data_IF_946972203377
#
_entry.id   IF_946972203377
#
_cell.length_a   1.000
_cell.length_b   1.000
_cell.length_c   1.000
_cell.angle_alpha   90.00
_cell.angle_beta   90.00
_cell.angle_gamma   90.00
#
_symmetry.space_group_name_H-M   'P 1'
#
loop_
_entity.id
_entity.type
_entity.pdbx_description
1 polymer ?
#
# COMPACT_ATOMS: atom_id res chain seq x y z
N UNK A 1 -26.64 -18.36 -8.71
CA UNK A 1 -28.44 -17.33 -7.94
C UNK A 1 -28.10 -15.66 -7.96
N UNK A 2 -27.03 -14.94 -8.79
CA UNK A 2 -26.90 -13.84 -9.10
C UNK A 2 -27.41 -12.85 -10.03
N UNK A 3 -28.06 -13.17 -10.69
CA UNK A 3 -28.00 -13.09 -12.19
C UNK A 3 -29.73 -12.22 -11.28
N UNK A 4 -30.62 -12.70 -11.18
CA UNK A 4 -31.79 -12.29 -10.16
C UNK A 4 -31.52 -11.51 -9.33
N UNK A 5 -30.54 -11.20 -8.37
CA UNK A 5 -30.47 -9.92 -8.03
C UNK A 5 -30.12 -8.76 -8.52
N UNK A 6 -29.14 -8.72 -9.75
CA UNK A 6 -28.89 -7.59 -10.69
C UNK A 6 -29.85 -7.01 -10.92
N UNK A 7 -30.82 -7.71 -11.90
CA UNK A 7 -32.38 -7.36 -12.54
C UNK A 7 -33.19 -7.34 -11.51
N UNK A 8 -33.06 -7.09 -10.11
CA UNK A 8 -33.99 -6.97 -9.09
C UNK A 8 -33.70 -5.33 -9.21
N UNK A 9 -32.09 -5.22 -8.92
CA UNK A 9 -31.62 -3.70 -8.75
C UNK A 9 -32.50 -3.11 -9.73
N UNK A 10 -31.57 -2.99 -10.88
CA UNK A 10 -33.14 -2.07 -11.98
C UNK A 10 -34.11 -2.05 -11.71
N UNK A 11 -35.10 -2.92 -11.74
CA UNK A 11 -36.47 -3.07 -11.15
C UNK A 11 -36.48 -2.13 -9.99
N UNK A 12 -35.71 -1.85 -9.18
CA UNK A 12 -35.84 -1.19 -8.12
C UNK A 12 -35.80 0.82 -8.19
N UNK A 13 -34.41 0.74 -9.48
CA UNK A 13 -33.91 2.03 -10.19
C UNK A 13 -35.54 2.05 -10.98
N UNK A 14 -36.05 1.61 -11.84
CA UNK A 14 -37.40 1.99 -12.68
C UNK A 14 -38.49 2.38 -11.42
N UNK A 15 -38.84 1.77 -10.17
CA UNK A 15 -39.64 1.95 -9.79
C UNK A 15 -39.43 3.34 -9.02
N UNK A 16 -38.25 3.62 -8.27
CA UNK A 16 -37.48 4.74 -8.32
C UNK A 16 -38.27 6.38 -9.02
N UNK A 17 -37.83 5.92 -10.16
CA UNK A 17 -38.06 7.29 -11.54
C UNK A 17 -39.92 7.08 -11.12
N UNK A 18 -40.46 5.85 -11.01
CA UNK A 18 -42.02 5.98 -11.68
C UNK A 18 -42.77 6.63 -10.37
N UNK A 19 -42.22 6.49 -9.52
CA UNK A 19 -42.66 7.32 -7.82
C UNK A 19 -42.39 8.82 -7.64
N UNK A 20 -41.39 9.37 -8.35
CA UNK A 20 -41.43 10.77 -8.76
C UNK A 20 -40.96 11.73 -7.13
N UNK A 21 -40.27 10.52 -6.40
CA UNK A 21 -40.12 11.01 -4.78
C UNK A 21 -38.43 11.12 -4.79
N UNK A 22 -37.77 10.84 -6.13
CA UNK A 22 -36.43 10.69 -6.01
C UNK A 22 -35.83 12.58 -6.12
N UNK A 23 -34.65 12.48 -5.48
CA UNK A 23 -33.64 13.37 -5.38
C UNK A 23 -33.57 13.81 -6.76
N UNK A 24 -32.87 14.98 -7.03
CA UNK A 24 -32.28 15.05 -8.60
C UNK A 24 -31.32 14.44 -9.09
N UNK A 25 -29.86 14.23 -7.69
CA UNK A 25 -29.35 13.37 -7.86
C UNK A 25 -29.74 11.83 -8.46
N UNK A 26 -30.40 11.56 -7.55
CA UNK A 26 -30.96 9.69 -7.90
C UNK A 26 -31.73 9.79 -8.96
N UNK A 27 -32.29 10.46 -9.34
CA UNK A 27 -32.73 10.80 -10.58
C UNK A 27 -31.97 10.81 -11.78
N UNK A 28 -30.87 11.15 -11.83
CA UNK A 28 -29.86 11.25 -12.97
C UNK A 28 -28.87 10.19 -12.87
N UNK A 29 -29.14 9.73 -11.66
CA UNK A 29 -28.19 8.14 -11.43
C UNK A 29 -28.79 7.39 -11.93
N UNK A 30 -30.53 6.96 -10.95
CA UNK A 30 -31.18 6.10 -12.11
C UNK A 30 -31.58 6.16 -13.82
N UNK A 31 -31.72 6.98 -14.09
CA UNK A 31 -31.84 7.25 -15.57
C UNK A 31 -31.09 7.15 -16.39
N UNK A 32 -29.30 7.29 -15.82
CA UNK A 32 -28.73 7.31 -16.99
C UNK A 32 -28.30 5.64 -16.70
N UNK A 33 -28.31 4.76 -15.53
CA UNK A 33 -27.91 3.68 -15.42
C UNK A 33 -29.15 2.30 -16.33
N UNK A 34 -30.36 3.34 -16.70
CA UNK A 34 -31.31 2.71 -17.59
C UNK A 34 -30.75 2.89 -18.87
N UNK A 35 -30.43 4.16 -19.02
CA UNK A 35 -30.08 4.42 -20.55
C UNK A 35 -28.54 3.84 -20.85
N UNK A 36 -27.92 3.73 -20.22
CA UNK A 36 -26.38 3.09 -20.62
C UNK A 36 -26.39 1.93 -20.74
N UNK A 37 -27.51 0.83 -20.82
CA UNK A 37 -28.33 -0.51 -20.19
C UNK A 37 -29.81 -0.55 -20.98
N UNK A 38 -29.94 -0.12 -22.04
CA UNK A 38 -31.45 0.44 -22.78
C UNK A 38 -31.86 -1.04 -23.57
N UNK A 39 -31.08 -1.71 -24.35
CA UNK A 39 -31.15 -3.12 -25.28
C UNK A 39 -31.32 -4.08 -24.15
N UNK A 40 -30.75 -4.41 -22.53
CA UNK A 40 -31.28 -5.27 -21.82
C UNK A 40 -32.58 -5.11 -21.00
N UNK A 41 -32.67 -3.24 -20.91
CA UNK A 41 -33.44 -3.15 -19.47
C UNK A 41 -34.42 -2.10 -19.95
N UNK A 42 -35.88 -1.88 -19.55
CA UNK A 42 -36.92 -1.47 -19.65
C UNK A 42 -36.56 0.32 -18.91
N UNK A 43 -36.66 1.21 -20.38
CA UNK A 43 -36.87 2.52 -19.96
C UNK A 43 -37.88 3.22 -19.49
N UNK A 44 -38.84 2.90 -19.35
CA UNK A 44 -39.97 3.39 -18.66
C UNK A 44 -39.88 4.26 -17.78
N UNK A 45 -40.70 5.47 -17.81
CA UNK A 45 -40.13 6.66 -17.15
C UNK A 45 -39.06 7.46 -17.05
N UNK A 46 -38.38 7.00 -17.83
CA UNK A 46 -37.06 7.66 -17.79
C UNK A 46 -37.05 8.98 -18.25
N UNK A 47 -37.71 9.46 -19.64
CA UNK A 47 -38.06 10.49 -20.36
C UNK A 47 -38.65 11.42 -19.64
N UNK A 48 -39.80 11.51 -18.75
CA UNK A 48 -40.71 12.08 -18.06
C UNK A 48 -40.02 12.29 -16.78
N UNK A 49 -39.17 11.54 -16.12
CA UNK A 49 -38.33 11.95 -14.73
C UNK A 49 -37.18 12.97 -15.29
N UNK A 50 -36.56 12.46 -16.37
CA UNK A 50 -35.63 13.77 -16.57
C UNK A 50 -36.08 15.30 -16.96
N UNK A 51 -37.64 14.91 -18.29
CA UNK A 51 -38.09 15.98 -18.45
C UNK A 51 -38.41 16.54 -17.03
N UNK A 52 -38.82 16.47 -15.87
CA UNK A 52 -39.51 16.90 -14.92
C UNK A 52 -38.28 17.51 -14.24
N UNK A 53 -37.16 16.92 -14.11
CA UNK A 53 -35.93 17.51 -13.43
C UNK A 53 -35.42 19.44 -14.22
N UNK A 54 -36.20 19.98 -12.87
CA UNK A 54 -35.73 22.22 -13.68
C UNK A 54 -34.12 22.08 -13.63
N UNK A 55 -33.80 22.80 -14.59
CA UNK A 55 -32.35 23.76 -14.33
C UNK A 55 -31.97 23.75 -13.35
N UNK A 56 -32.39 24.83 -11.77
CA UNK A 56 -32.24 25.43 -10.92
C UNK A 56 -31.93 24.31 -10.25
N UNK A 57 -32.53 22.45 -10.20
CA UNK A 57 -32.32 21.26 -9.83
C UNK A 57 -30.92 20.76 -10.02
N UNK A 58 -30.65 20.63 -11.34
CA UNK A 58 -29.80 20.17 -12.15
C UNK A 58 -28.08 21.01 -11.61
N UNK A 59 -28.21 22.41 -11.69
CA UNK A 59 -27.29 23.45 -10.66
C UNK A 59 -26.89 23.38 -9.47
N UNK A 60 -28.09 22.90 -8.65
CA UNK A 60 -27.96 22.72 -7.37
C UNK A 60 -27.12 21.24 -7.28
N UNK A 61 -27.40 20.24 -7.73
CA UNK A 61 -27.11 19.16 -8.06
C UNK A 61 -25.34 19.03 -8.64
N UNK A 62 -25.08 19.99 -9.49
CA UNK A 62 -24.15 19.90 -10.04
C UNK A 62 -23.05 20.73 -8.95
N UNK A 63 -23.86 21.84 -8.17
CA UNK A 63 -22.51 22.23 -7.23
C UNK A 63 -22.26 21.40 -6.12
N UNK A 64 -22.91 20.43 -6.06
CA UNK A 64 -22.62 19.63 -4.86
C UNK A 64 -22.11 18.66 -5.27
N UNK A 65 -21.70 17.96 -6.31
CA UNK A 65 -20.79 16.90 -6.54
C UNK A 65 -19.12 17.08 -5.94
N UNK A 66 -18.96 16.55 -5.89
CA UNK A 66 -17.27 16.21 -5.22
C UNK A 66 -16.50 14.49 -5.97
N UNK A 67 -16.54 15.16 -7.26
CA UNK A 67 -16.12 13.46 -7.74
C UNK A 67 -14.61 13.03 -7.58
N UNK A 68 -13.75 13.94 -7.16
CA UNK A 68 -12.88 13.65 -6.01
C UNK A 68 -12.71 12.45 -4.86
N UNK A 69 -13.83 12.78 -4.41
CA UNK A 69 -13.91 11.66 -3.32
C UNK A 69 -14.38 10.05 -3.48
N UNK A 70 -14.41 9.88 -4.94
CA UNK A 70 -14.26 8.59 -5.31
C UNK A 70 -13.29 8.14 -5.09
N UNK A 71 -11.74 8.49 -5.59
CA UNK A 71 -10.45 8.42 -6.03
C UNK A 71 -10.61 7.12 -4.22
N UNK A 72 -10.36 7.81 -3.26
CA UNK A 72 -10.43 6.60 -1.86
C UNK A 72 -11.04 5.90 -2.19
N UNK A 73 -12.64 5.80 -2.72
CA UNK A 73 -13.35 4.82 -2.79
C UNK A 73 -12.90 3.31 -3.43
N UNK A 74 -12.38 3.82 -4.85
CA UNK A 74 -11.94 3.04 -5.67
C UNK A 74 -10.29 2.28 -5.37
N UNK A 75 -9.54 3.39 -4.93
CA UNK A 75 -8.27 2.51 -3.71
C UNK A 75 -9.04 1.73 -2.98
N UNK A 76 -9.58 1.91 -1.73
CA UNK A 76 -10.29 0.49 -1.07
C UNK A 76 -10.44 0.12 -1.72
N UNK A 77 -11.87 0.42 -2.44
CA UNK A 77 -12.24 -0.93 -3.62
C UNK A 77 -11.18 -2.21 -4.09
N UNK A 78 -9.43 -1.63 -4.72
CA UNK A 78 -9.03 -2.85 -5.19
C UNK A 78 -8.63 -3.30 -4.24
N UNK A 79 -8.20 -2.72 -2.73
CA UNK A 79 -7.51 -3.36 -2.16
C UNK A 79 -8.54 -4.42 -1.41
N UNK A 80 -9.60 -4.38 -1.18
CA UNK A 80 -11.32 -4.63 -0.72
C UNK A 80 -11.02 -5.93 -1.99
N UNK A 81 -10.57 -5.84 -3.22
CA UNK A 81 -11.09 -6.55 -4.49
C UNK A 81 -9.63 -7.70 -4.21
N UNK A 82 -8.86 -7.60 -3.72
CA UNK A 82 -7.72 -8.63 -3.79
C UNK A 82 -7.57 -9.65 -2.16
N UNK A 83 -8.27 -8.69 -1.17
CA UNK A 83 -8.37 -9.73 -0.32
C UNK A 83 -9.72 -11.07 -0.43
N UNK A 84 -10.93 -10.84 -1.69
CA UNK A 84 -11.08 -11.99 -2.09
C UNK A 84 -10.88 -13.00 -2.19
N UNK A 85 -9.41 -13.26 -2.61
CA UNK A 85 -8.50 -14.24 -2.99
C UNK A 85 -7.36 -14.95 -1.87
N UNK A 86 -7.16 -13.76 -1.15
CA UNK A 86 -6.83 -14.42 -0.14
C UNK A 86 -6.99 -14.58 1.20
N UNK A 87 -8.66 -14.25 1.19
CA UNK A 87 -9.12 -14.59 2.53
C UNK A 87 -10.27 -15.58 2.39
N UNK A 88 -10.99 -16.83 2.88
CA UNK A 88 -11.74 -17.65 2.38
C UNK A 88 -13.01 -17.70 2.96
N UNK A 89 -13.87 -18.23 2.92
CA UNK A 89 -15.56 -18.40 3.05
C UNK A 89 -16.16 -16.90 3.32
N UNK A 90 -17.37 -16.40 4.76
CA UNK A 90 -17.87 -15.61 4.74
C UNK A 90 -17.37 -14.25 4.32
N UNK A 91 -15.87 -14.07 5.41
CA UNK A 91 -15.04 -12.88 5.02
C UNK A 91 -14.76 -12.38 3.57
N UNK A 92 -14.43 -13.36 2.11
CA UNK A 92 -14.44 -13.15 0.82
C UNK A 92 -15.92 -12.62 0.35
N UNK A 93 -17.03 -13.02 0.75
CA UNK A 93 -18.04 -12.29 0.83
C UNK A 93 -18.42 -11.25 0.96
N UNK A 94 -17.89 -10.78 2.49
CA UNK A 94 -18.02 -9.57 2.94
C UNK A 94 -17.12 -8.47 2.16
N UNK A 95 -15.54 -8.82 1.61
CA UNK A 95 -14.87 -8.12 0.82
C UNK A 95 -15.50 -8.32 -0.50
N UNK A 96 -15.89 -9.24 -0.94
CA UNK A 96 -16.27 -8.74 -2.38
C UNK A 96 -17.59 -7.53 -3.12
N UNK A 97 -18.59 -8.00 -1.75
CA UNK A 97 -19.80 -6.85 -1.45
C UNK A 97 -19.17 -5.46 -1.65
N UNK A 98 -18.07 -5.41 -0.27
CA UNK A 98 -17.65 -3.85 0.03
C UNK A 98 -16.86 -3.58 -1.72
N UNK A 99 -16.72 -4.16 -2.09
CA UNK A 99 -15.39 -3.44 -3.01
C UNK A 99 -16.26 -3.70 -4.35
N UNK A 100 -16.95 -4.35 -4.82
CA UNK A 100 -18.10 -4.14 -5.35
C UNK A 100 -19.37 -3.12 -5.36
N UNK A 101 -19.51 -2.29 -4.43
CA UNK A 101 -20.06 -1.29 -3.93
C UNK A 101 -19.39 -0.01 -4.43
N UNK A 102 -17.87 -0.02 -4.47
CA UNK A 102 -16.74 0.81 -4.76
C UNK A 102 -16.95 0.88 -6.13
N UNK A 103 -16.91 0.06 -6.57
CA UNK A 103 -16.85 0.00 -8.49
C UNK A 103 -18.63 0.56 -8.82
N UNK A 104 -19.44 0.16 -8.31
CA UNK A 104 -20.90 0.54 -8.15
C UNK A 104 -20.84 2.25 -7.79
N UNK A 105 -20.23 3.26 -7.24
CA UNK A 105 -20.19 4.18 -7.08
C UNK A 105 -19.62 4.64 -7.94
N UNK A 106 -18.56 4.28 -8.59
CA UNK A 106 -17.91 5.18 -10.06
C UNK A 106 -19.16 4.80 -11.40
N UNK A 107 -20.04 3.55 -11.02
CA UNK A 107 -20.70 3.51 -12.15
C UNK A 107 -21.79 4.38 -12.12
N UNK A 108 -22.19 5.00 -11.15
CA UNK A 108 -23.13 5.78 -10.80
C UNK A 108 -23.03 6.62 -10.88
N UNK A 109 -22.03 7.50 -10.89
CA UNK A 109 -21.14 8.57 -11.41
C UNK A 109 -20.86 8.88 -13.42
N UNK A 110 -21.21 7.59 -13.53
CA UNK A 110 -21.14 7.89 -14.98
C UNK A 110 -22.35 7.58 -15.91
N UNK A 111 -23.00 6.84 -14.99
CA UNK A 111 -25.20 6.56 -14.78
C UNK A 111 -24.90 8.52 -15.17
N UNK A 112 -24.95 9.14 -14.10
CA UNK A 112 -25.39 10.40 -14.05
C UNK A 112 -24.63 11.28 -15.17
N UNK A 113 -23.82 11.29 -15.20
CA UNK A 113 -23.17 12.03 -16.58
C UNK A 113 -23.83 11.50 -17.48
N UNK A 114 -24.16 10.47 -18.04
CA UNK A 114 -24.53 10.27 -19.20
C UNK A 114 -25.92 10.56 -19.08
N UNK A 115 -26.61 10.52 -18.21
CA UNK A 115 -28.19 11.46 -17.98
C UNK A 115 -28.29 12.23 -18.11
N UNK A 116 -26.91 13.30 -17.56
CA UNK A 116 -27.18 15.18 -17.82
C UNK A 116 -27.25 15.33 -19.04
N UNK A 117 -26.15 14.30 -20.01
CA UNK A 117 -25.91 14.80 -21.48
C UNK A 117 -27.43 14.51 -22.33
N UNK A 118 -28.18 13.61 -21.94
CA UNK A 118 -29.65 13.42 -22.31
C UNK A 118 -30.41 14.76 -21.70
N UNK A 119 -29.92 14.78 -20.74
CA UNK A 119 -31.38 15.93 -19.80
C UNK A 119 -30.90 17.23 -20.76
N UNK A 120 -29.89 17.48 -21.40
CA UNK A 120 -29.18 18.50 -21.74
C UNK A 120 -29.96 18.63 -23.57
N UNK A 121 -30.13 17.15 -23.87
CA UNK A 121 -31.27 17.09 -25.07
C UNK A 121 -32.30 17.76 -25.33
N UNK A 122 -33.13 17.41 -23.72
CA UNK A 122 -34.40 18.29 -23.85
C UNK A 122 -34.72 19.97 -23.43
N UNK A 123 -33.56 20.07 -22.33
CA UNK A 123 -33.99 21.58 -21.80
C UNK A 123 -32.78 22.51 -22.32
N UNK A 124 -31.91 22.30 -23.35
CA UNK A 124 -30.71 23.00 -24.12
C UNK A 124 -29.81 22.54 -22.98
N UNK A 125 -28.69 23.41 -23.57
CA UNK A 125 -26.94 23.00 -22.74
C UNK A 125 -27.21 24.49 -21.78
N UNK A 126 -26.34 23.23 -20.89
CA UNK A 126 -25.68 24.29 -20.08
C UNK A 126 -25.41 25.72 -20.40
N UNK A 127 -25.12 26.84 -19.68
CA UNK A 127 -24.35 28.17 -20.09
C UNK A 127 -23.78 28.33 -19.02
N UNK A 128 -23.00 29.42 -19.12
CA UNK A 128 -22.07 30.25 -17.96
C UNK A 128 -21.79 29.41 -16.55
N UNK A 129 -22.19 29.50 -15.30
CA UNK A 129 -21.26 28.73 -14.08
C UNK A 129 -21.84 27.69 -14.45
N UNK A 130 -22.70 27.27 -14.75
CA UNK A 130 -23.71 25.61 -14.86
C UNK A 130 -22.79 25.28 -16.07
N UNK A 131 -22.44 25.41 -17.03
CA UNK A 131 -21.52 24.57 -17.79
C UNK A 131 -20.33 24.70 -17.44
N UNK A 132 -19.62 25.38 -16.76
CA UNK A 132 -17.69 25.55 -15.95
C UNK A 132 -17.79 24.30 -15.16
N UNK A 133 -19.36 23.85 -14.01
CA UNK A 133 -19.68 23.05 -13.41
C UNK A 133 -19.52 21.64 -13.94
N UNK A 134 -20.24 21.64 -14.76
CA UNK A 134 -20.39 20.43 -15.92
C UNK A 134 -19.29 19.92 -16.41
N UNK A 135 -18.46 20.61 -17.04
CA UNK A 135 -16.97 20.74 -17.42
C UNK A 135 -16.25 19.99 -16.48
N UNK A 136 -15.57 20.34 -15.46
CA UNK A 136 -15.38 20.49 -14.26
C UNK A 136 -15.68 19.07 -13.52
N UNK A 137 -17.13 18.62 -14.04
CA UNK A 137 -17.45 17.36 -13.36
C UNK A 137 -17.00 16.31 -14.03
N UNK A 138 -17.12 16.63 -15.59
CA UNK A 138 -16.62 15.70 -16.39
C UNK A 138 -15.04 15.37 -16.62
N UNK A 139 -14.18 16.59 -16.77
CA UNK A 139 -12.98 16.53 -16.47
C UNK A 139 -12.42 15.64 -15.08
N UNK A 140 -13.15 15.92 -13.86
CA UNK A 140 -12.66 15.19 -12.72
C UNK A 140 -12.80 13.48 -12.81
N UNK A 141 -14.19 12.88 -13.68
CA UNK A 141 -14.16 11.65 -14.12
C UNK A 141 -13.56 11.29 -14.85
N UNK A 142 -12.71 11.86 -15.99
CA UNK A 142 -11.97 11.42 -16.92
C UNK A 142 -10.44 11.17 -16.36
N UNK A 143 -10.21 12.70 -15.20
CA UNK A 143 -8.79 12.64 -14.70
C UNK A 143 -8.92 11.26 -13.47
N UNK A 144 -10.01 10.92 -12.79
CA UNK A 144 -9.82 9.65 -12.27
C UNK A 144 -9.59 8.14 -12.80
N UNK A 145 -10.66 8.29 -14.51
CA UNK A 145 -10.46 6.69 -14.86
C UNK A 145 -8.83 6.94 -15.42
N UNK A 146 -8.89 8.32 -16.01
CA UNK A 146 -6.94 8.26 -16.60
C UNK A 146 -5.66 7.32 -15.05
N UNK A 147 -6.31 8.18 -13.74
CA UNK A 147 -5.20 7.87 -13.14
C UNK A 147 -5.50 6.42 -12.32
N UNK A 148 -6.34 5.56 -12.64
CA UNK A 148 -7.05 4.77 -11.77
C UNK A 148 -7.36 3.32 -12.93
N UNK A 149 -7.53 3.82 -14.09
CA UNK A 149 -7.16 2.52 -15.05
C UNK A 149 -6.33 1.90 -15.10
N UNK A 150 -5.10 1.61 -15.08
CA UNK A 150 -3.66 1.08 -14.50
C UNK A 150 -3.68 0.02 -13.49
N UNK A 151 -5.00 0.19 -12.67
CA UNK A 151 -4.85 -0.38 -11.69
C UNK A 151 -6.19 -1.65 -11.84
N UNK A 152 -6.53 -1.45 -13.14
CA UNK A 152 -7.75 -2.71 -13.27
C UNK A 152 -7.49 -3.91 -13.09
N UNK A 153 -6.09 -4.32 -12.73
CA UNK A 153 -5.40 -5.75 -12.35
C UNK A 153 -5.86 -5.83 -11.45
N UNK A 154 -6.29 -5.37 -10.09
CA UNK A 154 -6.74 -5.25 -8.70
C UNK A 154 -8.23 -5.56 -8.54
N UNK A 155 -8.50 -5.69 -9.86
CA UNK A 155 -10.25 -5.89 -9.59
C UNK A 155 -10.80 -7.01 -10.33
N UNK A 156 -9.62 -7.85 -11.01
CA UNK A 156 -9.51 -9.41 -11.37
C UNK A 156 -10.28 -10.34 -10.62
N UNK A 157 -10.41 -10.11 -9.63
CA UNK A 157 -11.16 -11.18 -8.05
C UNK A 157 -12.83 -11.30 -8.23
N UNK A 158 -12.63 -9.81 -8.85
CA UNK A 158 -14.36 -9.74 -8.93
C UNK A 158 -14.87 -10.08 -10.72
N UNK A 159 -14.17 -10.36 -11.08
CA UNK A 159 -14.49 -10.32 -12.85
C UNK A 159 -15.36 -11.61 -12.92
N UNK A 160 -15.98 -12.33 -12.51
CA UNK A 160 -17.38 -13.09 -12.69
C UNK A 160 -18.78 -12.17 -12.49
N UNK A 161 -18.76 -11.70 -11.30
CA UNK A 161 -19.70 -9.71 -11.77
C UNK A 161 -19.47 -9.16 -12.58
N UNK A 162 -18.28 -8.63 -12.37
CA UNK A 162 -18.08 -7.23 -13.41
C UNK A 162 -18.45 -7.97 -15.06
N UNK A 163 -17.81 -8.82 -15.36
CA UNK A 163 -18.90 -9.22 -16.83
C UNK A 163 -20.08 -9.02 -17.39
N UNK A 164 -21.09 -9.70 -15.77
CA UNK A 164 -22.36 -9.29 -15.84
C UNK A 164 -22.98 -8.09 -15.69
N UNK A 165 -21.91 -7.23 -15.10
CA UNK A 165 -22.41 -5.75 -15.29
C UNK A 165 -22.17 -5.65 -16.39
N UNK A 166 -21.02 -5.78 -17.59
CA UNK A 166 -20.76 -5.04 -18.49
C UNK A 166 -21.53 -5.73 -19.34
N UNK A 167 -22.14 -7.62 -19.77
CA UNK A 167 -22.81 -7.63 -20.32
C UNK A 167 -24.27 -7.10 -20.29
N UNK A 168 -24.25 -6.05 -19.78
CA UNK A 168 -26.02 -5.38 -19.41
C UNK A 168 -25.48 -4.11 -20.42
N UNK A 169 -24.53 -3.56 -20.69
CA UNK A 169 -23.98 -2.04 -20.96
C UNK A 169 -24.29 -2.59 -22.35
N UNK A 170 -24.99 -1.16 -23.24
CA UNK A 170 -24.57 -0.83 -24.36
C UNK A 170 -23.39 -1.19 -25.01
N UNK A 171 -23.01 -1.66 -25.94
CA UNK A 171 -21.57 -1.84 -26.90
C UNK A 171 -21.01 -0.62 -26.75
N UNK A 172 -21.68 0.59 -26.83
CA UNK A 172 -20.21 1.73 -26.72
C UNK A 172 -20.19 2.06 -25.24
N UNK A 173 -20.68 1.45 -24.42
CA UNK A 173 -20.38 2.15 -23.06
C UNK A 173 -19.63 0.87 -22.43
N UNK A 174 -19.08 -0.33 -22.48
CA UNK A 174 -18.64 -1.27 -22.83
C UNK A 174 -16.86 -1.05 -22.76
N UNK A 175 -16.62 -0.06 -23.63
CA UNK A 175 -15.00 -0.04 -23.75
C UNK A 175 -15.18 0.96 -22.65
N UNK A 176 -15.76 2.34 -22.59
CA UNK A 176 -16.15 3.15 -21.89
C UNK A 176 -15.50 3.22 -20.45
N UNK A 177 -16.44 2.37 -19.90
CA UNK A 177 -16.38 1.61 -18.49
C UNK A 177 -15.28 0.33 -18.05
N UNK A 178 -14.31 0.94 -18.47
CA UNK A 178 -12.55 0.44 -17.96
C UNK A 178 -12.98 -0.54 -16.54
N UNK A 179 -13.85 -0.32 -15.64
CA UNK A 179 -14.20 -0.79 -14.36
C UNK A 179 -14.74 -1.82 -14.21
N UNK A 180 -15.50 -2.33 -15.60
CA UNK A 180 -16.07 -3.71 -15.56
C UNK A 180 -15.59 -4.27 -17.21
N UNK A 181 -14.81 -3.70 -17.51
CA UNK A 181 -14.44 -4.65 -18.97
C UNK A 181 -12.97 -4.64 -18.84
N UNK A 182 -11.84 -3.51 -18.49
CA UNK A 182 -10.56 -3.61 -18.59
C UNK A 182 -9.90 -4.95 -17.40
N UNK A 183 -9.09 -5.58 -18.43
CA UNK A 183 -8.95 -6.90 -17.26
C UNK A 183 -10.22 -8.07 -17.36
N UNK A 184 -11.34 -8.15 -17.81
CA UNK A 184 -11.76 -8.82 -17.21
C UNK A 184 -12.15 -10.19 -17.84
N UNK A 185 -11.12 -10.50 -18.82
CA UNK A 185 -10.96 -11.72 -19.10
C UNK A 185 -9.53 -12.23 -18.38
N UNK A 186 -8.79 -11.79 -17.83
CA UNK A 186 -7.51 -12.71 -17.13
C UNK A 186 -7.68 -12.85 -15.86
N UNK A 187 -8.96 -13.99 -15.37
CA UNK A 187 -8.90 -14.82 -14.76
C UNK A 187 -7.48 -15.50 -14.02
N UNK A 188 -6.78 -16.00 -14.71
CA UNK A 188 -5.99 -17.20 -14.87
C UNK A 188 -4.56 -16.13 -14.08
N UNK A 189 -4.56 -14.43 -14.12
CA UNK A 189 -3.17 -13.55 -13.50
C UNK A 189 -3.53 -14.35 -12.17
N UNK A 190 -5.01 -14.31 -11.22
CA UNK A 190 -5.23 -14.63 -9.98
C UNK A 190 -4.37 -15.52 -9.13
N UNK A 191 -4.47 -16.71 -10.35
CA UNK A 191 -4.13 -18.10 -9.32
C UNK A 191 -2.15 -17.99 -9.62
N UNK A 192 -2.03 -17.16 -9.89
CA UNK A 192 -0.35 -16.37 -9.62
C UNK A 192 0.12 -15.58 -8.63
N UNK A 193 -1.40 -15.21 -8.03
CA UNK A 193 -0.99 -14.20 -6.86
C UNK A 193 -0.95 -15.49 -5.39
N UNK A 194 -1.43 -16.32 -5.32
CA UNK A 194 -1.51 -17.48 -3.98
C UNK A 194 -1.02 -18.92 -4.23
N UNK A 195 -0.56 -19.07 -5.64
CA UNK A 195 0.18 -20.13 -5.95
C UNK A 195 1.29 -19.65 -6.85
N UNK A 196 2.32 -20.55 -6.73
CA UNK A 196 3.49 -20.58 -7.39
C UNK A 196 3.03 -21.66 -8.96
N UNK A 197 2.83 -21.02 -10.10
CA UNK A 197 1.91 -21.61 -11.16
C UNK A 197 2.65 -22.65 -11.65
N UNK A 198 2.64 -24.20 -11.85
CA UNK A 198 3.86 -24.76 -12.01
C UNK A 198 3.99 -24.81 -13.80
N UNK A 199 2.90 -24.73 -14.53
CA UNK A 199 2.66 -24.11 -15.88
C UNK A 199 2.14 -22.76 -16.03
N UNK A 200 2.35 -21.91 -16.62
CA UNK A 200 1.69 -20.83 -17.31
C UNK A 200 0.30 -21.32 -18.44
N UNK A 201 -0.41 -20.69 -17.91
CA UNK A 201 -1.81 -20.97 -18.62
C UNK A 201 -1.91 -20.42 -20.05
N UNK A 202 -2.08 -20.67 -21.24
CA UNK A 202 -2.56 -20.23 -22.83
C UNK A 202 -2.41 -18.83 -22.04
N UNK A 203 -3.44 -18.13 -22.04
CA UNK A 203 -3.77 -17.10 -21.50
C UNK A 203 -2.78 -16.05 -21.12
N UNK A 204 -2.02 -16.48 -19.86
CA UNK A 204 -0.80 -16.01 -19.57
C UNK A 204 0.29 -15.73 -20.18
N UNK A 205 0.10 -16.81 -21.58
CA UNK A 205 1.81 -16.85 -22.34
C UNK A 205 1.14 -15.81 -23.73
N UNK A 206 -0.31 -15.39 -23.93
CA UNK A 206 -0.30 -14.99 -25.25
C UNK A 206 -0.82 -13.33 -24.63
N UNK A 207 -1.38 -13.04 -23.60
CA UNK A 207 -1.88 -12.11 -22.84
C UNK A 207 -0.69 -10.87 -22.43
N UNK A 208 -0.01 -9.95 -23.28
CA UNK A 208 1.21 -8.97 -22.97
C UNK A 208 0.74 -8.31 -21.39
N UNK A 209 -0.54 -7.79 -21.53
CA UNK A 209 -0.72 -6.82 -19.95
C UNK A 209 -0.13 -8.01 -18.77
N UNK A 210 -0.90 -9.11 -18.67
CA UNK A 210 -0.79 -10.53 -18.06
C UNK A 210 0.63 -11.04 -17.75
N UNK A 211 1.77 -11.04 -18.60
CA UNK A 211 2.99 -11.19 -18.90
C UNK A 211 3.70 -10.28 -18.36
N UNK A 212 3.33 -8.75 -18.36
CA UNK A 212 4.16 -7.64 -17.76
C UNK A 212 3.92 -7.62 -16.12
N UNK A 213 2.89 -7.51 -15.95
CA UNK A 213 2.58 -8.08 -14.54
C UNK A 213 3.15 -8.83 -13.76
N UNK A 214 3.41 -10.23 -14.56
CA UNK A 214 3.87 -11.68 -13.40
C UNK A 214 5.79 -10.80 -14.07
N UNK A 215 6.47 -9.77 -14.89
CA UNK A 215 7.15 -10.02 -15.40
C UNK A 215 7.69 -9.04 -13.92
N UNK A 216 6.68 -7.93 -13.39
CA UNK A 216 6.57 -6.77 -12.94
C UNK A 216 6.61 -7.30 -10.96
N UNK A 217 5.73 -8.58 -11.23
CA UNK A 217 5.97 -9.27 -9.80
C UNK A 217 7.30 -10.31 -9.72
N UNK A 218 7.58 -10.73 -10.57
CA UNK A 218 9.29 -11.72 -10.46
C UNK A 218 10.25 -10.94 -9.17
N UNK A 219 10.26 -10.02 -8.83
CA UNK A 219 11.37 -9.74 -8.33
C UNK A 219 11.06 -9.46 -7.08
N UNK A 220 9.22 -9.43 -6.72
CA UNK A 220 8.76 -9.55 -5.18
C UNK A 220 8.51 -10.01 -4.44
N UNK A 221 8.62 -11.51 -5.56
CA UNK A 221 8.40 -12.99 -5.20
C UNK A 221 9.38 -13.94 -5.39
N UNK A 222 10.53 -13.66 -5.78
CA UNK A 222 11.69 -14.45 -5.66
C UNK A 222 12.07 -14.40 -3.96
N UNK A 223 12.35 -15.57 -3.44
CA UNK A 223 12.72 -15.62 -2.31
C UNK A 223 13.97 -15.13 -2.07
N UNK A 224 14.07 -13.94 -0.95
CA UNK A 224 15.51 -13.83 -0.40
C UNK A 224 16.05 -14.99 -0.98
N UNK A 225 17.62 -14.71 -1.52
CA UNK A 225 18.38 -15.41 -2.38
C UNK A 225 18.98 -16.01 -0.60
N UNK A 226 18.89 -17.55 -0.63
CA UNK A 226 18.87 -18.34 0.10
C UNK A 226 20.14 -18.22 0.88
N UNK A 227 21.02 -17.32 1.38
CA UNK A 227 22.22 -17.02 1.42
C UNK A 227 22.47 -18.35 2.94
N UNK A 228 23.75 -18.47 2.52
CA UNK A 228 24.18 -19.74 3.98
C UNK A 228 23.68 -19.41 5.37
N UNK A 229 23.19 -19.74 5.81
CA UNK A 229 22.70 -19.19 7.02
C UNK A 229 24.20 -19.20 8.18
N UNK A 230 24.21 -18.78 9.36
CA UNK A 230 25.22 -19.29 10.30
C UNK A 230 25.70 -20.51 11.02
N UNK A 231 24.77 -21.93 11.01
CA UNK A 231 24.58 -23.08 10.76
C UNK A 231 25.10 -23.47 10.30
N UNK A 232 24.73 -22.91 9.03
CA UNK A 232 25.65 -24.01 7.72
C UNK A 232 26.88 -23.37 7.52
N UNK A 233 27.22 -22.57 7.63
CA UNK A 233 28.73 -22.03 7.61
C UNK A 233 29.94 -22.54 9.05
N UNK A 234 29.36 -22.46 9.83
CA UNK A 234 29.46 -23.53 10.97
C UNK A 234 29.89 -25.01 10.66
N UNK A 235 28.33 -25.28 10.02
CA UNK A 235 28.65 -27.48 10.24
C UNK A 235 29.69 -27.44 8.40
N UNK A 236 29.97 -26.62 8.10
CA UNK A 236 30.96 -26.68 6.50
C UNK A 236 32.48 -26.27 7.62
N UNK A 237 32.83 -25.80 8.46
CA UNK A 237 33.78 -25.33 8.68
C UNK A 237 33.82 -26.57 9.86
N UNK A 238 33.37 -27.17 10.70
CA UNK A 238 33.18 -28.38 11.47
C UNK A 238 33.53 -29.63 10.57
N UNK A 239 33.27 -29.66 9.60
CA UNK A 239 33.26 -31.40 8.25
C UNK A 239 32.13 -32.12 8.47
N UNK A 240 30.91 -31.39 8.93
CA UNK A 240 29.68 -32.17 9.33
C UNK A 240 28.55 -32.39 8.57
N UNK A 241 28.90 -31.30 6.79
CA UNK A 241 28.71 -31.68 5.37
C UNK A 241 28.81 -32.60 5.44
N UNK A 242 27.42 -33.51 4.49
CA UNK A 242 27.68 -34.47 3.70
C UNK A 242 28.07 -34.59 2.66
N UNK A 243 28.36 -34.86 1.84
CA UNK A 243 29.05 -34.73 0.05
C UNK A 243 28.30 -34.40 -0.55
N UNK A 244 27.02 -34.92 -0.40
CA UNK A 244 25.58 -34.10 -1.35
C UNK A 244 25.54 -32.67 -0.59
N UNK A 245 25.74 -32.25 0.47
CA UNK A 245 25.97 -30.79 0.75
C UNK A 245 26.81 -29.70 0.42
N UNK A 246 27.93 -30.78 0.45
CA UNK A 246 28.79 -29.95 -0.01
C UNK A 246 28.36 -29.52 -1.32
N UNK A 247 28.42 -30.15 -1.99
CA UNK A 247 27.73 -29.99 -3.77
C UNK A 247 27.02 -29.02 -3.86
N UNK A 248 26.15 -29.06 -2.96
CA UNK A 248 24.88 -27.86 -3.15
C UNK A 248 25.45 -26.78 -2.59
N UNK A 249 26.32 -26.74 -1.89
CA UNK A 249 27.08 -25.50 -1.02
C UNK A 249 27.59 -25.04 -2.42
N UNK A 250 28.40 -25.39 -2.89
CA UNK A 250 29.95 -25.16 -3.61
C UNK A 250 28.52 -24.68 -5.26
N UNK A 251 27.76 -25.15 -5.73
CA UNK A 251 26.98 -24.57 -6.32
C UNK A 251 25.95 -23.51 -6.08
N UNK A 252 26.03 -23.31 -4.67
CA UNK A 252 25.13 -21.92 -4.17
C UNK A 252 26.15 -20.65 -4.25
N UNK A 253 27.74 -20.82 -3.63
CA UNK A 253 28.24 -19.64 -3.01
C UNK A 253 29.40 -18.97 -4.71
N UNK A 254 29.13 -20.15 -6.01
CA UNK A 254 29.45 -19.91 -7.21
C UNK A 254 28.85 -19.00 -8.08
N UNK A 255 27.68 -19.03 -7.36
CA UNK A 255 26.42 -17.80 -7.68
C UNK A 255 26.20 -16.63 -6.42
N UNK A 256 26.65 -16.76 -5.37
CA UNK A 256 26.06 -15.89 -4.45
C UNK A 256 28.11 -15.50 -4.00
N UNK A 257 27.95 -14.19 -4.41
CA UNK A 257 29.35 -13.51 -4.26
C UNK A 257 29.23 -13.01 -2.76
N UNK A 258 28.74 -12.74 -1.59
CA UNK A 258 28.25 -12.50 -0.16
C UNK A 258 28.66 -14.07 -0.15
N UNK A 259 28.01 -14.75 0.04
CA UNK A 259 28.38 -16.90 0.70
C UNK A 259 29.94 -17.40 0.40
N UNK A 260 30.25 -16.71 -0.98
CA UNK A 260 31.86 -16.92 -1.43
C UNK A 260 32.61 -16.31 -0.76
N UNK A 261 32.23 -15.36 -0.59
CA UNK A 261 33.09 -14.38 0.29
C UNK A 261 32.96 -14.74 1.88
N UNK A 262 31.87 -15.11 2.18
CA UNK A 262 31.96 -15.88 3.74
C UNK A 262 32.58 -17.43 4.19
N UNK A 263 32.63 -18.15 2.85
CA UNK A 263 33.55 -19.23 2.74
C UNK A 263 34.89 -19.03 2.76
N UNK A 264 35.35 -17.98 1.90
CA UNK A 264 36.15 -17.80 1.68
C UNK A 264 37.61 -17.24 2.80
N UNK A 265 36.63 -16.36 3.96
CA UNK A 265 36.70 -15.61 5.19
C UNK A 265 37.19 -17.25 6.29
N UNK A 266 36.69 -18.10 6.29
CA UNK A 266 36.73 -19.52 7.06
C UNK A 266 38.54 -19.88 6.82
N UNK A 267 38.31 -20.22 5.18
CA UNK A 267 39.71 -20.87 4.96
C UNK A 267 40.46 -19.84 5.52
N UNK A 268 40.95 -18.68 4.89
CA UNK A 268 41.63 -17.51 5.49
C UNK A 268 41.56 -17.73 6.44
N UNK A 269 40.53 -17.51 7.72
CA UNK A 269 41.10 -17.70 9.33
C UNK A 269 41.74 -18.76 9.72
N UNK A 270 40.77 -20.18 9.06
CA UNK A 270 41.84 -21.61 8.73
C UNK A 270 43.43 -21.57 9.06
N UNK A 271 43.96 -21.21 8.08
CA UNK A 271 44.93 -20.91 7.39
C UNK A 271 46.11 -20.01 9.04
N UNK A 272 45.18 -19.09 9.03
CA UNK A 272 46.02 -18.13 9.59
C UNK A 272 46.45 -18.75 11.22
N UNK A 273 44.99 -19.63 11.48
CA UNK A 273 45.24 -20.70 12.93
C UNK A 273 46.34 -21.61 12.64
N UNK A 274 46.86 -22.07 11.84
CA UNK A 274 47.37 -23.45 11.53
C UNK A 274 48.69 -22.36 11.26
N UNK A 275 49.07 -21.38 10.91
CA UNK A 275 51.02 -20.36 10.62
C UNK A 275 50.93 -19.88 12.12
N UNK A 276 49.66 -19.51 13.11
CA UNK A 276 49.78 -19.23 14.19
C UNK A 276 50.26 -20.35 15.18
N UNK A 277 49.70 -21.80 14.94
CA UNK A 277 50.15 -22.72 15.65
C UNK A 277 51.43 -23.35 15.33
N UNK A 278 51.97 -22.79 13.98
CA UNK A 278 53.56 -23.85 13.20
C UNK A 278 54.26 -22.75 14.27
N UNK A 279 53.95 -21.16 14.18
CA UNK A 279 54.82 -20.01 14.91
C UNK A 279 55.09 -20.40 16.41
N UNK A 280 54.33 -21.18 16.56
CA UNK A 280 53.94 -21.37 18.57
C UNK A 280 54.81 -22.68 18.79
N UNK A 281 55.28 -23.70 18.02
CA UNK A 281 55.87 -24.76 17.89
C UNK A 281 57.19 -24.45 17.49
N UNK A 282 57.97 -23.72 16.53
CA UNK A 282 58.84 -23.24 16.06
C UNK A 282 59.74 -22.20 17.08
N UNK A 283 58.99 -21.90 18.30
CA UNK A 283 59.59 -21.66 19.59
C UNK A 283 60.44 -20.13 19.30
N UNK A 284 59.67 -18.69 18.89
CA UNK A 284 59.81 -17.59 19.85
C UNK A 284 58.81 -17.22 19.91
N UNK A 285 58.68 -16.33 21.57
CA UNK A 285 57.97 -15.38 22.07
C UNK A 285 58.65 -13.98 21.55
N UNK A 286 57.71 -13.33 21.15
CA UNK A 286 57.83 -11.92 20.70
C UNK A 286 56.41 -10.91 20.72
N UNK A 287 56.40 -10.45 21.95
CA UNK A 287 55.38 -9.82 22.41
C UNK A 287 55.60 -8.20 21.34
N UNK A 288 54.42 -7.91 21.14
CA UNK A 288 53.83 -6.22 20.17
C UNK A 288 54.21 -6.32 18.90
N UNK A 289 53.26 -5.62 18.12
CA UNK A 289 52.88 -4.49 17.55
C UNK A 289 51.53 -3.67 17.35
N UNK A 290 51.51 -2.93 18.40
CA UNK A 290 49.98 -2.16 17.51
C UNK A 290 49.57 -1.62 16.33
N UNK A 291 49.10 -1.28 15.19
CA UNK A 291 49.15 -0.53 13.97
C UNK A 291 49.01 -0.69 13.30
N UNK A 292 48.88 -0.61 11.81
CA UNK A 292 47.56 0.02 11.69
C UNK A 292 47.31 -0.49 10.15
N UNK A 293 45.56 0.09 9.96
CA UNK A 293 45.03 -0.65 8.79
C UNK A 293 43.84 0.96 8.99
N UNK A 294 43.79 1.67 7.78
CA UNK A 294 43.69 2.77 7.83
C UNK A 294 41.32 2.71 7.54
N UNK A 295 40.52 3.07 7.95
CA UNK A 295 39.02 3.13 7.64
C UNK A 295 38.81 2.87 6.22
N UNK A 296 38.74 1.91 5.36
CA UNK A 296 38.39 2.10 3.77
C UNK A 296 36.95 2.55 3.97
N UNK A 297 36.37 3.54 3.22
CA UNK A 297 35.36 4.40 3.26
C UNK A 297 34.48 3.83 2.40
N UNK A 298 33.97 2.62 2.90
CA UNK A 298 32.95 1.83 1.96
C UNK A 298 31.81 2.79 2.47
N UNK A 299 31.53 3.56 0.82
CA UNK A 299 30.15 4.02 0.65
C UNK A 299 29.00 2.81 0.68
N UNK A 300 28.81 2.20 1.65
CA UNK A 300 27.69 1.29 1.33
C UNK A 300 26.42 1.75 1.00
N UNK A 301 25.73 1.62 0.00
CA UNK A 301 24.18 2.39 0.37
C UNK A 301 23.46 1.44 1.27
N UNK A 302 23.93 1.88 2.52
CA UNK A 302 22.55 1.05 3.62
C UNK A 302 20.90 0.85 3.00
N UNK A 303 20.53 -0.17 2.81
CA UNK A 303 19.10 -0.94 2.78
C UNK A 303 18.67 -0.54 4.12
N UNK A 304 17.87 0.98 4.23
CA UNK A 304 16.99 1.00 5.48
C UNK A 304 16.45 -0.43 6.37
N UNK A 305 16.79 -0.98 7.14
CA UNK A 305 15.96 -1.42 8.11
C UNK A 305 15.21 -0.56 9.17
N UNK A 306 14.05 -0.74 9.64
CA UNK A 306 13.48 -0.07 10.40
C UNK A 306 13.40 0.07 11.62
N UNK A 307 13.49 1.59 11.71
CA UNK A 307 13.65 2.26 12.92
C UNK A 307 12.43 1.58 14.03
N UNK A 308 13.00 1.19 15.10
CA UNK A 308 12.15 0.81 16.33
C UNK A 308 11.89 1.64 16.96
N UNK A 309 10.56 2.39 17.09
CA UNK A 309 10.22 3.40 17.63
C UNK A 309 8.85 2.66 18.47
N UNK A 310 9.30 3.08 19.87
CA UNK A 310 8.22 2.54 21.02
C UNK A 310 7.94 3.81 21.31
N UNK A 311 6.49 4.37 21.56
CA UNK A 311 5.74 5.30 22.03
C UNK A 311 5.41 4.78 23.70
N UNK A 312 6.54 5.86 24.17
CA UNK A 312 6.74 5.87 25.90
C UNK A 312 5.47 6.57 26.44
N UNK A 313 5.41 7.43 26.16
CA UNK A 313 3.76 8.09 26.57
C UNK A 313 3.13 8.81 25.33
N UNK A 314 1.72 9.34 25.66
CA UNK A 314 0.52 10.27 24.39
C UNK A 314 -0.13 10.85 24.88
N UNK A 315 0.18 12.66 25.33
CA UNK A 315 -0.71 13.26 25.48
C UNK A 315 -1.36 14.14 24.29
N UNK A 316 -2.46 15.22 25.19
CA UNK A 316 -3.21 15.57 24.18
C UNK A 316 -2.16 16.84 23.15
N UNK A 317 -1.01 16.89 23.69
CA UNK A 317 -0.51 17.90 22.88
C UNK A 317 1.06 17.84 22.46
N UNK A 318 1.32 16.52 23.09
CA UNK A 318 2.53 15.61 22.16
C UNK A 318 2.52 14.32 22.51
N UNK A 319 3.61 13.98 21.73
CA UNK A 319 4.04 12.43 22.14
C UNK A 319 5.17 12.42 22.61
N UNK A 320 5.59 11.15 23.31
CA UNK A 320 7.31 10.50 23.81
C UNK A 320 7.89 9.54 23.04
N UNK A 321 8.40 9.21 22.71
CA UNK A 321 9.24 8.10 21.46
C UNK A 321 10.63 8.08 21.64
N UNK A 322 10.67 6.60 22.17
CA UNK A 322 12.13 5.81 22.23
C UNK A 322 12.26 5.27 20.86
N UNK A 323 13.15 5.77 20.08
CA UNK A 323 13.80 5.24 18.84
C UNK A 323 15.39 4.63 19.52
N UNK A 324 15.58 2.95 18.88
CA UNK A 324 16.38 2.41 18.64
C UNK A 324 16.73 2.09 17.44
N UNK A 325 17.85 2.42 17.15
CA UNK A 325 18.69 2.35 15.64
C UNK A 325 20.41 1.75 16.18
N UNK A 326 20.43 0.07 15.90
CA UNK A 326 21.82 -0.18 15.99
C UNK A 326 22.21 0.06 17.53
N UNK A 327 23.17 1.10 17.34
CA UNK A 327 23.99 1.43 18.47
C UNK A 327 23.78 2.70 19.20
N UNK A 328 22.49 3.62 18.26
CA UNK A 328 21.74 4.86 18.61
C UNK A 328 20.65 4.80 19.80
N UNK A 329 20.59 5.47 20.61
CA UNK A 329 19.25 5.10 21.14
C UNK A 329 18.90 6.79 21.59
N UNK A 330 17.55 7.32 20.94
CA UNK A 330 17.14 8.80 20.86
C UNK A 330 15.50 8.80 21.42
N UNK A 331 15.75 9.70 22.52
CA UNK A 331 14.01 10.13 23.00
C UNK A 331 13.73 11.11 22.36
N UNK A 332 12.63 11.03 21.45
CA UNK A 332 12.00 12.34 20.55
C UNK A 332 10.56 12.77 21.16
N UNK A 333 10.72 13.94 21.60
CA UNK A 333 9.21 14.67 21.93
C UNK A 333 8.43 15.49 20.84
N UNK A 334 8.01 14.76 20.71
CA UNK A 334 6.55 15.14 19.53
C UNK A 334 5.41 16.00 19.43
N UNK A 335 5.53 17.27 18.63
CA UNK A 335 4.44 17.97 19.39
C UNK A 335 3.09 17.89 18.03
N UNK A 336 2.09 17.36 18.75
CA UNK A 336 0.59 17.10 18.83
C UNK A 336 -0.49 18.52 18.18
N UNK A 337 -0.52 18.71 17.25
CA UNK A 337 -1.62 19.85 16.57
C UNK A 337 -1.07 21.29 16.80
N UNK A 338 0.41 21.57 16.21
CA UNK A 338 1.47 22.39 15.64
C UNK A 338 1.55 23.56 17.20
N UNK A 339 1.37 22.91 18.23
CA UNK A 339 2.05 23.63 19.72
C UNK A 339 3.81 23.56 19.45
N UNK A 340 4.14 25.04 20.45
CA UNK A 340 5.13 24.62 20.91
C UNK A 340 5.77 24.06 21.77
N UNK A 341 6.61 22.83 22.27
CA UNK A 341 7.10 22.43 23.27
C UNK A 341 8.36 22.34 23.57
N UNK A 342 8.66 22.48 25.08
CA UNK A 342 10.00 22.47 25.38
C UNK A 342 10.29 21.32 26.54
N UNK A 343 11.41 20.78 25.80
CA UNK A 343 11.77 19.40 26.88
C UNK A 343 13.21 19.31 27.57
N UNK A 344 13.21 18.95 28.78
CA UNK A 344 14.66 18.66 29.06
C UNK A 344 15.16 16.61 29.72
N UNK A 345 15.92 16.44 29.22
CA UNK A 345 16.43 15.29 29.63
C UNK A 345 17.49 15.46 30.98
N UNK A 346 17.47 14.32 31.71
CA UNK A 346 18.52 14.60 33.18
C UNK A 346 18.75 13.13 33.50
N UNK A 347 20.07 12.70 33.38
CA UNK A 347 21.03 11.54 33.47
C UNK A 347 21.10 11.48 34.80
N UNK A 348 20.98 12.51 35.90
CA UNK A 348 21.56 12.52 37.27
C UNK A 348 20.73 14.15 38.07
N UNK A 349 19.96 13.70 38.97
CA UNK A 349 19.52 15.21 39.67
C UNK A 349 20.00 15.98 39.94
N UNK A 350 19.56 17.06 39.22
CA UNK A 350 19.50 18.75 38.99
C UNK A 350 20.37 19.67 38.12
N UNK A 351 21.25 18.85 36.99
CA UNK A 351 20.98 19.55 35.86
C UNK A 351 20.81 18.93 34.18
N UNK A 352 19.91 19.25 33.65
CA UNK A 352 20.31 19.53 32.30
C UNK A 352 21.32 18.24 31.64
N UNK A 353 21.07 17.08 31.57
CA UNK A 353 22.41 16.36 31.43
C UNK A 353 23.13 16.54 29.52
N UNK A 354 21.72 16.48 28.65
CA UNK A 354 22.46 16.25 27.37
C UNK A 354 21.28 17.82 26.46
N UNK A 355 21.90 17.91 25.87
CA UNK A 355 21.83 18.93 25.09
C UNK A 355 20.69 18.61 23.59
N UNK A 356 19.38 19.38 23.97
CA UNK A 356 18.38 19.02 22.78
C UNK A 356 18.80 19.40 21.70
N UNK A 357 18.32 18.70 20.53
CA UNK A 357 18.49 18.72 19.28
C UNK A 357 16.95 19.02 18.31
N UNK A 358 16.49 20.11 18.12
CA UNK A 358 16.04 19.96 17.23
C UNK A 358 15.53 20.09 15.95
N UNK A 359 14.68 19.08 15.62
CA UNK A 359 14.59 18.76 14.21
C UNK A 359 13.25 18.61 13.48
N UNK A 360 12.79 18.40 12.43
CA UNK A 360 11.29 18.09 11.91
C UNK A 360 10.57 17.25 12.19
N UNK A 361 10.80 16.43 12.78
CA UNK A 361 9.90 15.60 14.17
C UNK A 361 9.91 16.15 15.58
N UNK A 362 10.34 17.17 15.69
CA UNK A 362 10.22 17.49 17.37
C UNK A 362 11.60 17.60 17.82
N UNK A 363 11.95 17.35 19.35
CA UNK A 363 12.71 17.85 20.24
C UNK A 363 13.48 16.15 20.50
N UNK A 364 14.92 16.04 19.80
CA UNK A 364 15.40 14.98 19.85
C UNK A 364 16.76 15.09 21.13
N UNK A 365 16.71 13.93 21.93
CA UNK A 365 17.95 14.06 22.89
C UNK A 365 19.02 12.50 22.62
N UNK A 366 20.44 12.59 22.46
CA UNK A 366 20.67 11.01 22.51
C UNK A 366 21.16 10.81 23.56
N UNK A 367 20.71 9.31 23.68
CA UNK A 367 21.19 8.73 25.04
C UNK A 367 22.03 7.45 24.65
N UNK A 368 22.98 8.06 23.91
CA UNK A 368 23.81 6.64 22.83
C UNK A 368 24.87 6.81 23.84
N UNK A 369 25.35 7.98 24.26
CA UNK A 369 26.54 8.06 25.73
C UNK A 369 26.74 7.67 26.48
N UNK A 370 25.19 7.88 27.02
CA UNK A 370 24.41 7.84 28.66
C UNK A 370 24.73 6.12 28.36
N UNK A 371 24.20 5.69 27.49
CA UNK A 371 23.78 4.00 27.67
C UNK A 371 25.17 3.45 27.36
N UNK A 372 26.18 3.61 26.85
CA UNK A 372 27.64 3.95 26.73
C UNK A 372 28.55 3.73 28.60
N UNK A 373 28.07 4.81 28.82
CA UNK A 373 28.63 4.97 29.83
C UNK A 373 27.68 4.35 31.23
N UNK A 374 26.92 3.42 31.25
CA UNK A 374 26.53 2.16 31.90
C UNK A 374 24.96 2.90 32.22
N UNK A 375 24.37 4.23 32.51
CA UNK A 375 23.11 4.89 32.51
C UNK A 375 22.29 4.30 31.85
N UNK A 376 20.95 3.63 32.68
CA UNK A 376 19.91 2.76 32.61
C UNK A 376 18.54 3.55 32.53
N UNK A 377 18.67 4.72 33.10
CA UNK A 377 17.48 5.48 33.63
C UNK A 377 17.82 6.76 33.14
N UNK A 378 16.49 7.22 32.29
CA UNK A 378 16.46 9.18 32.51
C UNK A 378 15.49 9.73 33.19
N UNK A 379 15.28 10.77 33.69
CA UNK A 379 14.11 11.56 33.78
C UNK A 379 13.96 12.43 32.72
N UNK A 380 12.61 12.78 32.33
CA UNK A 380 12.47 13.60 31.20
C UNK A 380 11.34 14.68 32.00
N UNK A 381 11.84 15.41 31.70
CA UNK A 381 10.57 17.14 32.13
C UNK A 381 10.05 17.30 30.74
N UNK A 382 9.13 17.58 30.34
CA UNK A 382 8.29 18.42 29.11
C UNK A 382 7.35 19.43 29.73
N UNK A 383 7.20 20.48 29.02
CA UNK A 383 6.31 21.42 28.92
C UNK A 383 5.86 21.55 27.81
N UNK A 384 4.37 21.71 27.67
CA UNK A 384 3.69 22.18 26.37
C UNK A 384 2.13 22.65 26.84
N UNK A 385 1.96 24.11 26.34
CA UNK A 385 1.16 24.61 26.80
C UNK A 385 0.91 24.51 28.39
N UNK A 386 -0.23 24.21 28.66
CA UNK A 386 -0.43 23.65 30.13
C UNK A 386 -0.17 22.45 30.75
N UNK A 387 -0.13 21.47 30.12
CA UNK A 387 0.81 20.26 30.24
C UNK A 387 1.84 19.64 30.47
N UNK A 388 2.28 19.73 31.99
CA UNK A 388 3.32 19.19 32.59
C UNK A 388 4.03 17.71 32.49
N UNK A 389 4.56 17.07 31.61
CA UNK A 389 5.13 15.60 32.37
C UNK A 389 6.19 15.55 32.54
N UNK A 390 6.41 14.81 34.19
CA UNK A 390 8.19 14.90 34.61
C UNK A 390 7.57 12.92 35.14
N UNK A 391 8.96 12.12 34.07
CA UNK A 391 8.78 11.17 34.19
C UNK A 391 10.10 10.27 34.16
N UNK A 392 10.62 9.56 34.80
CA UNK A 392 11.58 8.64 34.53
C UNK A 392 11.38 6.91 33.74
N UNK A 393 12.16 7.19 32.86
CA UNK A 393 12.10 6.34 32.03
C UNK A 393 12.89 5.39 32.18
N UNK A 394 13.26 3.87 31.74
CA UNK A 394 14.38 2.77 31.60
C UNK A 394 14.83 2.78 30.22
N UNK A 395 15.85 2.85 29.53
CA UNK A 395 16.02 2.92 27.89
C UNK A 395 16.77 1.93 27.98
#
# INVERSE_FOLDING_TARGET
MIVGDTLSRYAARRSQLLSGTASPGEVLEAAGDLLRRRSRLETEGVDAALRGLGRPQVEAWLKSQKPQSLQPVLLRAAEEAVEVVLDGGEEADMWRTSALEGLSARDRAASAAHALAVWEGFHGALDGDAAQLRDRFLAALQSLDSALSSRARWFIPLNPQRRQERDLLEPAEQDAAWWFSARAGCDDLVATWTASPQTLTSHLQECEACRADMADAAPVDMPPRRHLTAEDLWRLDMGLLSEDERTRLDAHTARCGECAQAVLALDEGEAAIDEALDMEEDGTVARSARTSRAPVSHRAHAARLPEQREVLDERRDFRVVLVRERQRVRLLVQPLAGRTVTAAVFLSPGRPSLKPAHGPEGIAFDLTSASATGARSAHLSVQAGSETLERDFAF
#
